data_IF_807939579373
#
_entry.id   IF_807939579373
#
_cell.length_a   1.000
_cell.length_b   1.000
_cell.length_c   1.000
_cell.angle_alpha   90.00
_cell.angle_beta   90.00
_cell.angle_gamma   90.00
#
_symmetry.space_group_name_H-M   'P 1'
#
loop_
_entity.id
_entity.type
_entity.pdbx_description
1 polymer ?
#
# COMPACT_ATOMS: atom_id res chain seq x y z
N UNK A 1 -10.62 5.67 7.56
CA UNK A 1 -9.64 5.72 6.46
C UNK A 1 -9.68 5.76 4.90
N UNK A 2 -8.76 6.83 4.45
CA UNK A 2 -8.94 7.11 2.93
C UNK A 2 -7.75 6.93 1.78
N UNK A 3 -8.62 6.59 0.52
CA UNK A 3 -7.57 6.51 -0.62
C UNK A 3 -6.04 7.29 -0.23
N UNK A 4 -5.07 6.94 -0.87
CA UNK A 4 -3.95 7.98 -0.34
C UNK A 4 -3.40 7.79 1.02
N UNK A 5 -3.75 7.42 1.92
CA UNK A 5 -3.66 7.33 3.24
C UNK A 5 -2.37 6.18 3.06
N UNK A 6 -1.30 6.12 3.82
CA UNK A 6 -0.25 5.39 4.14
C UNK A 6 -0.90 4.80 6.11
N UNK A 7 -0.61 3.75 5.68
CA UNK A 7 -0.75 2.91 7.11
C UNK A 7 0.26 2.01 7.37
N UNK A 8 0.61 1.90 8.86
CA UNK A 8 0.77 0.51 9.11
C UNK A 8 0.36 -0.54 9.04
N UNK A 9 0.34 -1.74 8.18
CA UNK A 9 -0.42 -2.44 8.30
C UNK A 9 0.17 -4.33 8.50
N UNK A 10 -0.30 -5.05 9.31
CA UNK A 10 0.27 -6.30 9.81
C UNK A 10 -0.44 -6.97 8.63
N UNK A 11 0.61 -7.73 7.78
CA UNK A 11 0.94 -8.44 7.10
C UNK A 11 0.62 -9.86 7.37
N UNK A 12 1.47 -10.67 8.57
CA UNK A 12 1.55 -11.59 9.27
C UNK A 12 -0.04 -12.46 8.68
N UNK A 13 0.17 -13.79 8.76
CA UNK A 13 -0.90 -14.57 8.44
C UNK A 13 -1.40 -15.28 10.17
N UNK A 14 -0.41 -14.75 11.00
CA UNK A 14 -0.85 -14.89 12.69
C UNK A 14 -0.75 -16.30 12.63
N UNK A 15 -0.58 -17.30 12.22
CA UNK A 15 -0.28 -18.39 12.29
C UNK A 15 1.60 -19.37 12.25
N UNK A 16 1.63 -19.51 13.70
CA UNK A 16 2.42 -20.14 13.95
C UNK A 16 4.21 -19.57 13.61
N UNK A 17 3.92 -17.69 13.64
CA UNK A 17 4.98 -17.28 12.90
C UNK A 17 5.62 -16.19 14.25
N UNK A 18 6.60 -16.46 14.41
CA UNK A 18 7.16 -15.96 15.01
C UNK A 18 7.44 -14.17 14.99
N UNK A 19 8.05 -13.99 13.93
CA UNK A 19 8.46 -12.22 13.46
C UNK A 19 7.16 -12.13 12.67
N UNK A 20 6.92 -11.04 13.19
CA UNK A 20 5.59 -10.21 12.66
C UNK A 20 5.97 -9.24 11.59
N UNK A 21 5.01 -9.65 10.29
CA UNK A 21 5.69 -8.33 9.13
C UNK A 21 4.78 -7.23 9.21
N UNK A 22 5.10 -5.91 9.99
CA UNK A 22 4.11 -5.34 10.15
C UNK A 22 5.22 -4.17 8.71
N UNK A 23 4.25 -3.62 7.55
CA UNK A 23 4.86 -2.50 6.61
C UNK A 23 3.93 -1.54 6.39
N UNK A 24 4.47 -0.33 5.81
CA UNK A 24 3.14 0.77 5.28
C UNK A 24 2.77 -0.02 4.40
N UNK A 25 1.85 0.34 3.62
CA UNK A 25 1.01 0.24 2.58
C UNK A 25 -0.02 1.40 2.34
N UNK A 26 -0.30 1.82 1.24
CA UNK A 26 -1.05 2.43 1.00
C UNK A 26 -2.32 2.04 0.31
N UNK A 27 -3.74 3.11 1.07
CA UNK A 27 -5.19 2.76 0.83
C UNK A 27 -5.23 2.83 -0.83
N UNK A 28 -5.31 2.24 -1.76
CA UNK A 28 -5.60 1.93 -3.29
C UNK A 28 -6.99 1.88 -3.52
N UNK A 29 -8.38 1.52 -2.57
CA UNK A 29 -9.22 1.31 -2.61
C UNK A 29 -10.31 2.75 -3.02
N UNK A 30 -11.08 2.46 -3.03
CA UNK A 30 -12.47 3.64 -3.62
C UNK A 30 -13.04 4.49 -1.94
N UNK A 31 -13.17 5.45 -1.51
CA UNK A 31 -13.42 5.70 -0.34
C UNK A 31 -14.86 5.39 -0.08
N UNK A 32 -15.79 4.99 -1.14
CA UNK A 32 -17.13 4.42 -0.78
C UNK A 32 -16.82 3.09 0.09
N UNK A 33 -16.37 2.08 -0.78
CA UNK A 33 -15.27 0.84 -0.17
C UNK A 33 -14.97 0.89 0.76
N UNK A 34 -13.83 1.66 0.97
CA UNK A 34 -13.44 2.28 2.33
C UNK A 34 -14.26 2.63 3.91
N UNK A 35 -15.85 3.58 3.57
CA UNK A 35 -16.33 3.51 4.30
C UNK A 35 -17.48 2.40 4.79
N UNK A 36 -17.84 1.40 3.60
CA UNK A 36 -18.84 0.72 3.82
C UNK A 36 -18.45 -0.71 3.78
N UNK A 37 -17.20 -1.32 3.10
CA UNK A 37 -16.49 -2.52 3.82
C UNK A 37 -16.41 -2.59 4.78
N UNK A 38 -16.01 -4.01 5.72
CA UNK A 38 -14.56 -4.14 6.40
C UNK A 38 -13.00 -4.60 6.04
N UNK A 39 -13.29 -4.05 4.49
CA UNK A 39 -11.71 -4.58 4.18
C UNK A 39 -11.50 -3.30 3.00
N UNK A 40 -9.98 -3.27 2.66
CA UNK A 40 -9.58 -2.35 1.90
C UNK A 40 -8.47 -3.14 1.12
N UNK A 41 -8.42 -2.35 -0.43
CA UNK A 41 -7.15 -2.81 -1.11
C UNK A 41 -5.90 -1.92 -0.91
N UNK A 42 -4.57 -2.48 -0.86
CA UNK A 42 -3.50 -2.06 -0.09
C UNK A 42 -2.45 -2.65 -1.54
N UNK A 43 -1.28 -1.32 -1.49
CA UNK A 43 -0.28 -1.85 -2.27
C UNK A 43 0.64 -1.31 -0.89
N UNK A 44 1.70 -2.39 -1.00
CA UNK A 44 2.70 -2.21 0.44
C UNK A 44 3.67 -1.16 -0.49
N UNK A 45 4.75 -0.46 0.72
CA UNK A 45 6.00 0.12 0.25
C UNK A 45 7.01 -0.22 0.83
N UNK A 46 8.19 -0.35 0.29
CA UNK A 46 9.39 -0.76 0.84
C UNK A 46 10.25 0.52 0.57
N UNK A 47 11.10 0.25 1.49
CA UNK A 47 12.25 1.40 1.71
C UNK A 47 13.77 0.24 0.85
N UNK A 48 13.78 -1.09 0.39
CA UNK A 48 14.32 -1.48 -0.44
C UNK A 48 14.32 -0.74 -1.97
N UNK A 49 15.44 0.15 -2.38
CA UNK A 49 15.29 0.90 -3.75
C UNK A 49 15.25 0.22 -4.72
N UNK A 50 16.46 -0.28 -4.52
CA UNK A 50 17.11 -1.50 -5.98
C UNK A 50 16.83 -1.27 -7.12
N UNK A 51 16.55 -1.90 -8.26
CA UNK A 51 15.87 -1.41 -9.55
C UNK A 51 14.19 -1.64 -9.56
N UNK A 52 14.24 -0.59 -10.19
CA UNK A 52 12.74 0.31 -10.67
C UNK A 52 12.20 -1.07 -11.40
N UNK A 53 10.96 -1.50 -11.35
CA UNK A 53 10.09 -2.65 -12.11
C UNK A 53 8.81 -1.56 -12.32
N UNK A 54 8.11 -2.11 -13.85
CA UNK A 54 7.31 -1.36 -14.38
C UNK A 54 5.87 -1.16 -13.22
N UNK A 55 5.99 -2.32 -12.39
CA UNK A 55 4.58 -2.20 -11.71
C UNK A 55 5.07 -1.54 -10.54
N UNK A 56 6.12 -0.75 -10.58
CA UNK A 56 6.64 -0.27 -9.46
C UNK A 56 6.52 1.61 -9.22
N UNK A 57 6.42 2.20 -8.43
CA UNK A 57 6.76 3.00 -8.44
C UNK A 57 7.34 4.19 -7.21
N UNK A 58 7.74 5.44 -7.78
CA UNK A 58 8.48 5.93 -6.08
C UNK A 58 7.81 6.85 -5.45
N UNK A 59 8.00 6.80 -4.44
CA UNK A 59 7.07 7.84 -3.17
C UNK A 59 7.98 8.38 -2.15
N UNK A 60 7.32 9.60 -1.88
CA UNK A 60 8.13 9.70 -0.59
C UNK A 60 7.23 8.96 0.73
N UNK A 61 7.99 8.49 1.62
CA UNK A 61 7.54 8.35 3.01
C UNK A 61 8.62 9.09 4.12
N UNK A 62 7.96 9.11 5.02
CA UNK A 62 8.44 9.64 6.19
C UNK A 62 9.81 10.18 5.80
N UNK A 63 9.97 11.46 4.66
CA UNK A 63 10.83 12.24 4.07
C UNK A 63 11.84 11.42 3.35
N UNK A 64 12.06 9.75 3.12
CA UNK A 64 12.73 9.26 2.75
C UNK A 64 12.22 9.01 1.00
N UNK A 65 12.83 8.31 0.10
CA UNK A 65 12.54 8.00 -1.03
C UNK A 65 11.80 6.41 -0.42
N UNK A 66 11.19 5.80 -1.06
CA UNK A 66 10.44 4.43 -1.08
C UNK A 66 9.97 3.93 -2.54
N UNK A 67 9.42 2.54 -2.34
CA UNK A 67 8.54 2.21 -3.83
C UNK A 67 7.71 1.22 -3.47
N UNK A 68 6.88 2.28 -4.24
CA UNK A 68 5.38 1.21 -4.08
C UNK A 68 5.16 0.08 -5.10
N UNK A 69 4.71 -0.85 -4.40
CA UNK A 69 5.12 -2.35 -4.88
C UNK A 69 3.69 -2.72 -5.81
N UNK A 70 3.27 -2.07 -6.92
CA UNK A 70 1.26 -2.48 -7.24
C UNK A 70 1.41 -4.26 -7.33
N UNK A 71 2.63 -5.41 -7.62
CA UNK A 71 2.32 -6.34 -8.09
C UNK A 71 1.99 -6.77 -6.68
N UNK A 72 2.28 -6.25 -5.50
CA UNK A 72 1.68 -6.84 -4.61
C UNK A 72 0.90 -5.77 -3.59
N UNK A 73 -0.03 -6.03 -4.58
CA UNK A 73 -1.72 -4.96 -4.65
C UNK A 73 -2.63 -6.37 -3.79
N UNK A 74 -3.02 -5.97 -2.85
CA UNK A 74 -4.02 -7.34 -1.96
C UNK A 74 -5.08 -6.27 -0.90
N UNK A 75 -6.14 -7.20 -1.25
CA UNK A 75 -6.99 -7.24 0.12
C UNK A 75 -7.05 -7.42 1.30
N UNK A 76 -6.99 -6.99 2.60
CA UNK A 76 -6.55 -6.83 3.73
C UNK A 76 -7.99 -6.42 4.52
N UNK A 77 -7.91 -7.36 5.82
CA UNK A 77 -9.50 -6.70 6.50
C UNK A 77 -8.86 -5.42 7.11
N UNK A 78 -9.75 -4.51 7.59
CA UNK A 78 -9.53 -3.05 8.30
C UNK A 78 -9.20 -3.81 9.95
N UNK A 79 -8.88 -4.91 10.07
CA UNK A 79 -8.64 -5.04 11.61
C UNK A 79 -6.71 -5.16 11.57
N UNK A 80 -6.73 -5.25 10.18
CA UNK A 80 -5.34 -5.20 9.78
C UNK A 80 -4.15 -4.19 9.74
N UNK A 81 -5.28 -3.18 10.09
CA UNK A 81 -4.33 -1.81 10.34
C UNK A 81 -4.27 -1.26 11.43
N UNK A 82 -2.89 -0.86 11.61
CA UNK A 82 -2.49 -0.45 13.13
C UNK A 82 -2.73 0.65 13.17
N UNK A 83 -1.99 1.71 12.45
CA UNK A 83 -1.93 3.10 13.02
C UNK A 83 -1.48 3.78 11.49
N UNK A 84 -2.23 5.50 11.21
CA UNK A 84 -2.24 6.19 10.06
C UNK A 84 -0.79 6.15 10.58
N UNK A 85 -0.22 6.62 8.93
CA UNK A 85 1.11 6.98 9.08
C UNK A 85 1.87 8.05 8.23
N UNK A 86 0.80 9.04 7.26
CA UNK A 86 0.99 9.71 6.17
C UNK A 86 0.12 9.64 5.10
N UNK A 87 0.15 10.40 4.07
CA UNK A 87 -0.76 10.26 2.68
C UNK A 87 0.20 11.11 1.43
N UNK A 88 -0.10 10.07 0.71
CA UNK A 88 0.85 10.83 -0.34
C UNK A 88 -0.16 11.71 -1.76
N UNK A 89 0.80 11.82 -2.09
CA UNK A 89 0.54 13.86 -3.12
C UNK A 89 -0.24 13.10 -4.12
N UNK A 90 -1.24 13.91 -5.05
CA UNK A 90 -2.29 13.43 -5.91
C UNK A 90 -0.79 12.91 -7.44
N UNK A 91 -0.27 13.24 -7.16
CA UNK A 91 1.05 12.82 -8.18
C UNK A 91 1.44 11.25 -7.92
N UNK A 92 1.66 11.22 -6.72
CA UNK A 92 2.11 9.87 -5.84
C UNK A 92 1.55 9.15 -6.57
N UNK A 93 0.02 9.23 -6.05
CA UNK A 93 -1.56 8.42 -6.41
C UNK A 93 -1.22 8.24 -8.03
N UNK A 94 -1.34 9.20 -8.49
CA UNK A 94 -1.38 8.71 -10.17
C UNK A 94 -0.03 7.86 -10.50
N UNK A 95 1.56 8.12 -9.80
CA UNK A 95 1.91 7.18 -10.29
C UNK A 95 1.80 5.36 -10.00
N UNK A 96 0.78 5.60 -8.80
CA UNK A 96 0.36 4.27 -8.43
C UNK A 96 -0.60 3.40 -8.97
N UNK A 97 -1.40 4.57 -9.93
CA UNK A 97 -2.75 3.67 -10.78
C UNK A 97 -2.16 3.29 -11.60
N UNK A 98 -0.85 4.29 -12.37
CA UNK A 98 -0.11 3.59 -13.72
C UNK A 98 0.45 2.24 -13.23
N UNK A 99 1.09 2.27 -12.16
CA UNK A 99 1.64 1.18 -11.56
C UNK A 99 0.68 -0.04 -11.71
N UNK A 100 -0.33 0.15 -11.05
CA UNK A 100 -1.62 -0.61 -11.19
C UNK A 100 -1.94 -1.01 -12.58
N UNK A 101 -2.42 -0.26 -13.10
CA UNK A 101 -2.37 -0.06 -14.82
C UNK A 101 -2.04 -1.54 -15.49
N UNK A 102 -0.40 -0.95 -15.30
CA UNK A 102 0.66 -1.44 -16.18
C UNK A 102 0.84 -3.08 -15.41
N UNK A 103 0.54 -3.14 -14.12
CA UNK A 103 0.08 -5.04 -13.49
C UNK A 103 -0.86 -5.83 -14.01
N UNK A 104 -1.90 -5.27 -13.70
CA UNK A 104 -2.89 -6.24 -14.09
C UNK A 104 -3.46 -5.71 -15.34
N UNK A 105 -2.50 -5.05 -16.45
CA UNK A 105 -3.27 -4.94 -17.99
C UNK A 105 -4.49 -4.73 -18.10
N UNK A 106 -4.33 -3.07 -17.71
CA UNK A 106 -5.89 -2.79 -17.48
C UNK A 106 -6.02 -1.70 -18.86
#
# INVERSE_FOLDING_TARGET
MKRGEVWWINFDPSVGVEIRKQRPAVIVSNDAANKFLNRAQVVPLTSSLGKLYPSETYVTFRRKKAKAMADQLTTVSKKRLINPAGSLSSIEMEGITQAITIQLDL
#
